data_IF_766136490761
#
_entry.id   IF_766136490761
#
_cell.length_a   1.000
_cell.length_b   1.000
_cell.length_c   1.000
_cell.angle_alpha   90.00
_cell.angle_beta   90.00
_cell.angle_gamma   90.00
#
_symmetry.space_group_name_H-M   'P 1'
#
loop_
_entity.id
_entity.type
_entity.pdbx_description
1 polymer ?
#
# COMPACT_ATOMS: atom_id res chain seq x y z
N UNK A 1 -0.17 17.77 2.87
CA UNK A 1 -0.53 17.26 3.63
C UNK A 1 -0.71 15.58 2.95
N UNK A 2 -0.09 14.96 3.66
CA UNK A 2 -0.24 13.40 3.37
C UNK A 2 -1.55 12.86 3.26
N UNK A 3 -2.13 12.48 2.50
CA UNK A 3 -3.30 11.41 2.38
C UNK A 3 -3.19 9.82 1.54
N UNK A 4 -4.47 8.97 1.80
CA UNK A 4 -4.05 7.67 1.65
C UNK A 4 -4.96 6.93 2.20
N UNK A 5 -5.40 6.00 1.68
CA UNK A 5 -6.51 4.60 1.53
C UNK A 5 -5.78 3.30 0.86
N UNK A 6 -5.41 2.36 2.17
CA UNK A 6 -4.59 1.03 1.94
C UNK A 6 -5.75 0.00 2.34
N UNK A 7 -5.53 -0.92 1.24
CA UNK A 7 -7.12 -1.83 2.05
C UNK A 7 -6.05 -3.16 2.08
N UNK A 8 -6.84 -4.43 2.70
CA UNK A 8 -6.21 -5.64 2.68
C UNK A 8 -6.43 -6.25 1.32
N UNK A 9 -5.86 -7.55 0.65
CA UNK A 9 -6.26 -8.35 -0.10
C UNK A 9 -7.48 -8.61 -0.39
N UNK A 10 -8.65 -8.43 0.36
CA UNK A 10 -9.47 -8.99 0.21
C UNK A 10 -10.52 -7.33 0.00
N UNK A 11 -9.97 -6.34 0.10
CA UNK A 11 -10.26 -5.33 -0.05
C UNK A 11 -11.22 -4.10 0.94
N UNK A 12 -10.83 -4.89 1.64
CA UNK A 12 -11.18 -4.25 3.59
C UNK A 12 -9.83 -2.91 3.68
N UNK A 13 -10.70 -1.96 4.53
CA UNK A 13 -9.82 -1.42 5.28
C UNK A 13 -8.63 -1.36 5.98
N UNK A 14 -7.80 -1.22 5.77
CA UNK A 14 -6.67 -1.24 6.73
C UNK A 14 -5.98 -0.27 7.45
N UNK A 15 -5.78 0.73 6.56
CA UNK A 15 -5.31 1.74 7.01
C UNK A 15 -5.76 3.27 5.95
N UNK A 16 -6.02 4.44 6.89
CA UNK A 16 -6.10 6.00 6.05
C UNK A 16 -5.15 7.02 6.82
N UNK A 17 -4.49 7.54 5.85
CA UNK A 17 -3.93 8.71 6.37
C UNK A 17 -5.05 10.13 5.70
N UNK A 18 -4.93 10.73 6.96
CA UNK A 18 -6.06 11.90 6.10
C UNK A 18 -5.17 13.24 7.41
N UNK A 19 -4.62 13.92 6.59
CA UNK A 19 -4.22 15.01 6.84
C UNK A 19 -3.13 15.18 7.93
N UNK A 20 -2.23 13.74 7.56
CA UNK A 20 -1.28 13.41 8.18
C UNK A 20 -1.53 12.69 9.38
N UNK A 21 -2.55 12.64 9.83
CA UNK A 21 -3.38 11.47 10.83
C UNK A 21 -3.45 10.10 10.05
N UNK A 22 -2.76 9.14 11.13
CA UNK A 22 -2.60 7.82 10.68
C UNK A 22 -3.36 7.28 11.34
N UNK A 23 -4.83 6.66 11.00
CA UNK A 23 -5.85 5.79 11.45
C UNK A 23 -5.80 4.40 10.86
N UNK A 24 -5.24 3.06 11.97
CA UNK A 24 -5.42 1.53 11.82
C UNK A 24 -6.95 1.35 11.97
N UNK A 25 -7.22 0.59 11.16
CA UNK A 25 -8.91 -0.32 11.19
C UNK A 25 -8.45 -1.29 12.03
N UNK A 26 -9.37 -1.47 13.20
CA UNK A 26 -9.31 -2.58 13.77
C UNK A 26 -9.43 -4.39 13.26
N UNK A 27 -10.19 -4.51 12.16
CA UNK A 27 -10.14 -5.40 11.31
C UNK A 27 -9.03 -6.32 10.39
N UNK A 28 -7.79 -5.24 10.80
CA UNK A 28 -6.69 -5.72 11.10
C UNK A 28 -5.92 -6.82 11.64
N UNK A 29 -5.21 -7.72 11.95
CA UNK A 29 -5.05 -9.12 12.57
C UNK A 29 -3.95 -8.24 13.70
N UNK A 30 -3.15 -7.46 13.25
CA UNK A 30 -2.59 -6.97 13.91
C UNK A 30 -1.38 -5.89 13.34
N UNK A 31 -1.49 -4.34 14.35
CA UNK A 31 -0.45 -3.64 13.80
C UNK A 31 0.64 -2.97 14.35
N UNK A 32 1.62 -3.27 13.63
CA UNK A 32 3.23 -3.24 15.02
C UNK A 32 3.56 -2.09 14.31
N UNK A 33 4.27 -1.03 15.03
CA UNK A 33 5.14 0.15 15.19
C UNK A 33 6.60 -0.05 15.35
N UNK A 34 7.22 -0.18 14.39
CA UNK A 34 8.65 -0.46 15.27
C UNK A 34 9.79 0.85 14.65
N UNK A 35 10.20 1.48 15.40
CA UNK A 35 11.00 2.62 15.01
C UNK A 35 10.00 3.79 13.63
N UNK A 36 10.60 3.72 12.71
CA UNK A 36 10.25 4.23 11.59
C UNK A 36 9.28 3.23 10.66
N UNK A 37 8.75 2.22 11.17
CA UNK A 37 8.16 1.14 10.20
C UNK A 37 6.67 0.82 11.00
N UNK A 38 5.63 1.16 9.99
CA UNK A 38 4.81 0.47 10.62
C UNK A 38 4.15 -0.74 9.84
N UNK A 39 3.88 -1.84 10.29
CA UNK A 39 3.39 -3.28 9.41
C UNK A 39 2.34 -3.79 9.80
N UNK A 40 1.52 -4.08 8.39
CA UNK A 40 0.11 -4.34 9.13
C UNK A 40 -0.19 -5.82 8.51
N UNK A 41 -0.74 -6.45 9.58
CA UNK A 41 -0.57 -7.66 8.88
C UNK A 41 -2.63 -8.30 9.37
N UNK A 42 -3.02 -8.57 8.08
CA UNK A 42 -4.36 -9.21 7.56
C UNK A 42 -4.97 -9.98 8.26
N UNK A 43 -3.35 -11.63 8.75
CA UNK A 43 -4.00 -12.69 9.23
C UNK A 43 -2.42 -13.06 9.79
N UNK A 44 -2.09 -14.13 10.68
CA UNK A 44 -1.23 -14.68 11.41
C UNK A 44 -0.18 -14.25 10.38
N UNK A 45 1.34 -14.53 10.71
CA UNK A 45 2.12 -14.18 9.53
C UNK A 45 1.94 -13.89 8.13
N UNK A 46 0.90 -13.15 8.13
CA UNK A 46 0.43 -12.36 6.56
C UNK A 46 0.61 -11.02 6.49
N UNK A 47 1.52 -10.65 6.16
CA UNK A 47 2.47 -9.08 6.49
C UNK A 47 1.44 -8.92 4.72
N UNK A 48 0.10 -7.88 4.71
CA UNK A 48 0.04 -7.17 3.85
C UNK A 48 0.71 -5.80 3.18
N UNK A 49 0.63 -5.06 4.11
CA UNK A 49 1.20 -3.26 4.21
C UNK A 49 2.07 -3.22 5.23
N UNK A 50 3.20 -3.02 4.78
CA UNK A 50 4.94 -2.24 5.11
C UNK A 50 5.20 -0.48 4.77
N UNK A 51 4.92 0.25 5.52
CA UNK A 51 5.28 1.30 5.45
C UNK A 51 6.25 2.03 6.50
N UNK A 52 7.28 2.72 5.72
CA UNK A 52 8.28 3.27 5.98
C UNK A 52 8.63 4.45 6.19
N UNK A 53 8.19 5.71 7.08
CA UNK A 53 8.42 6.95 6.96
C UNK A 53 10.13 7.27 7.27
N UNK A 54 10.50 8.07 5.82
CA UNK A 54 11.84 8.71 5.94
C UNK A 54 11.70 10.43 6.03
N UNK A 55 11.82 10.42 7.06
CA UNK A 55 11.81 11.99 6.79
C UNK A 55 12.76 12.74 6.14
N UNK A 56 12.28 14.26 5.96
CA UNK A 56 11.18 14.94 6.48
C UNK A 56 9.68 15.20 5.74
N UNK A 57 9.71 14.50 4.46
CA UNK A 57 8.61 14.18 3.04
C UNK A 57 8.58 12.89 2.88
N UNK A 58 8.92 11.79 3.27
CA UNK A 58 8.82 10.66 2.65
C UNK A 58 8.04 9.68 3.50
N UNK A 59 7.14 9.00 2.58
CA UNK A 59 6.36 7.63 2.79
C UNK A 59 6.96 6.80 1.81
N UNK A 60 7.55 5.56 2.45
CA UNK A 60 8.03 4.29 1.55
C UNK A 60 6.68 2.89 1.63
N UNK A 61 6.02 2.84 0.20
CA UNK A 61 5.51 1.58 0.69
C UNK A 61 6.20 0.39 0.09
N UNK A 62 7.05 -0.17 1.00
CA UNK A 62 8.09 -1.10 0.81
C UNK A 62 7.28 -3.03 0.61
N UNK A 63 6.25 -2.76 1.28
CA UNK A 63 5.05 -3.85 0.83
C UNK A 63 4.07 -3.61 0.67
N UNK A 64 3.01 -4.00 -0.09
CA UNK A 64 1.74 -3.91 -0.83
C UNK A 64 1.09 -5.34 -1.39
N UNK A 65 0.10 -5.53 -1.01
CA UNK A 65 -0.74 -6.22 -0.92
C UNK A 65 -2.44 -5.89 -1.11
N UNK A 66 -3.11 -5.30 -1.60
CA UNK A 66 -4.39 -4.85 -1.61
C UNK A 66 -5.49 -4.72 -2.87
N UNK A 67 -6.68 -4.80 -2.29
CA UNK A 67 -8.06 -4.93 -3.65
C UNK A 67 -8.30 -3.34 -3.54
N UNK A 68 -8.72 -2.77 -4.59
CA UNK A 68 -9.96 -1.89 -4.60
C UNK A 68 -10.26 -1.60 -5.93
N UNK A 69 -12.25 -1.65 -5.98
CA UNK A 69 -12.54 -1.53 -6.94
C UNK A 69 -12.55 -2.60 -7.92
N UNK A 70 -12.42 -3.70 -7.64
CA UNK A 70 -11.86 -4.90 -8.29
C UNK A 70 -10.60 -5.19 -8.74
N UNK A 71 -9.67 -4.48 -8.95
CA UNK A 71 -8.13 -4.23 -9.06
C UNK A 71 -7.79 -4.97 -8.38
N UNK A 72 -6.29 -5.92 -8.38
CA UNK A 72 -5.19 -6.01 -6.98
C UNK A 72 -3.59 -5.17 -7.31
N UNK A 73 -3.14 -4.76 -6.71
CA UNK A 73 -2.26 -4.47 -6.52
C UNK A 73 -1.14 -5.45 -5.73
N UNK A 74 -0.12 -5.86 -5.84
CA UNK A 74 0.80 -5.98 -5.63
C UNK A 74 1.99 -5.73 -5.52
N UNK A 75 2.68 -5.23 -5.08
CA UNK A 75 4.07 -4.67 -4.66
C UNK A 75 5.09 -4.92 -3.41
N UNK A 76 6.30 -4.89 -3.61
CA UNK A 76 7.84 -4.89 -3.00
C UNK A 76 8.31 -4.05 -3.75
N UNK A 77 10.14 -4.54 -3.21
CA UNK A 77 11.12 -3.72 -3.17
C UNK A 77 11.59 -3.84 -4.85
N UNK A 78 11.28 -5.04 -5.73
CA UNK A 78 11.49 -5.26 -6.80
C UNK A 78 10.52 -5.01 -7.93
N UNK A 79 9.27 -5.29 -7.64
CA UNK A 79 8.36 -4.96 -8.54
C UNK A 79 6.72 -4.16 -8.20
N UNK A 80 5.84 -3.59 -9.12
CA UNK A 80 4.54 -3.34 -8.76
C UNK A 80 3.77 -4.22 -9.90
N UNK A 81 2.69 -5.15 -9.29
CA UNK A 81 1.90 -5.57 -10.44
C UNK A 81 0.40 -5.01 -9.89
N UNK A 82 0.02 -4.95 -10.56
CA UNK A 82 -1.77 -4.60 -11.02
C UNK A 82 -2.68 -5.37 -11.96
N UNK A 83 -3.21 -6.21 -11.02
CA UNK A 83 -4.29 -6.91 -11.77
C UNK A 83 -5.93 -6.35 -12.24
N UNK A 84 -6.34 -6.33 -13.41
CA UNK A 84 -7.54 -5.87 -13.74
C UNK A 84 -8.86 -7.04 -13.08
N UNK A 85 -9.67 -6.44 -13.33
CA UNK A 85 -10.97 -7.54 -12.98
C UNK A 85 -11.47 -8.05 -14.10
N UNK A 86 -10.65 -7.98 -15.35
CA UNK A 86 -10.83 -8.89 -16.93
C UNK A 86 -9.52 -10.19 -16.61
N UNK A 87 -8.32 -10.15 -15.68
CA UNK A 87 -7.49 -10.71 -15.69
C UNK A 87 -6.06 -10.16 -16.46
N UNK A 88 -6.43 -8.87 -16.58
CA UNK A 88 -5.32 -8.41 -17.39
C UNK A 88 -4.43 -8.19 -16.33
N UNK A 89 -2.74 -8.23 -16.46
CA UNK A 89 -1.91 -8.00 -15.66
C UNK A 89 -0.56 -6.83 -16.40
N UNK A 90 -0.80 -5.58 -15.26
CA UNK A 90 0.50 -4.84 -16.11
C UNK A 90 1.42 -4.77 -14.78
N UNK A 91 2.61 -5.18 -15.05
CA UNK A 91 3.87 -5.33 -14.01
C UNK A 91 5.20 -4.57 -14.26
N UNK A 92 5.57 -3.33 -13.77
CA UNK A 92 6.73 -2.60 -13.78
C UNK A 92 7.74 -2.71 -12.42
N UNK A 93 9.15 -2.93 -13.10
CA UNK A 93 10.00 -2.84 -13.07
C UNK A 93 11.29 -2.45 -13.04
N UNK A 94 11.91 -1.97 -12.14
CA UNK A 94 13.01 -1.39 -12.56
C UNK A 94 12.69 0.48 -13.13
N UNK A 95 12.03 0.68 -13.07
CA UNK A 95 11.67 1.94 -13.32
C UNK A 95 10.70 3.09 -12.63
N UNK A 96 11.22 4.09 -12.65
CA UNK A 96 10.94 5.70 -11.82
C UNK A 96 9.44 5.94 -12.76
N UNK A 97 8.56 6.90 -11.87
CA UNK A 97 7.75 7.83 -12.22
C UNK A 97 7.48 8.87 -11.42
N UNK A 98 8.05 9.76 -11.75
CA UNK A 98 8.13 11.33 -11.74
C UNK A 98 7.62 12.30 -12.04
N UNK A 99 7.68 13.55 -11.79
CA UNK A 99 6.82 14.73 -12.39
C UNK A 99 5.75 14.22 -13.29
N UNK A 100 4.97 13.59 -12.22
CA UNK A 100 3.33 12.89 -13.49
C UNK A 100 2.27 13.91 -12.48
N UNK A 101 1.11 14.41 -13.97
CA UNK A 101 0.01 15.01 -13.41
C UNK A 101 -0.80 14.50 -13.09
N UNK A 102 -1.16 12.82 -13.38
CA UNK A 102 -1.97 11.91 -13.01
C UNK A 102 -1.38 10.75 -12.10
N UNK A 103 0.21 10.41 -12.11
CA UNK A 103 0.64 9.55 -11.73
C UNK A 103 0.73 8.38 -12.57
N UNK A 104 -0.22 6.85 -12.21
CA UNK A 104 -0.34 5.44 -12.36
C UNK A 104 -1.96 6.46 -13.26
N UNK A 105 -2.08 5.65 -14.48
CA UNK A 105 -3.79 5.46 -15.05
C UNK A 105 -3.75 4.21 -15.52
N UNK A 106 -4.36 3.42 -14.76
CA UNK A 106 -5.26 1.69 -15.20
C UNK A 106 -6.21 2.08 -15.91
#
# INVERSE_FOLDING_TARGET
MFSGLFTDSNGEVSLVIEDNEWKAFSNSWDVEVKGQTITIREAHKVVHLVLRVDPPKTVIVEKLNMSLGGIRFEANGDFLKVTQPNGSISELTSCIFDNCLVGMAF
#
